data_IF_181393623228
#
_entry.id   IF_181393623228
#
_cell.length_a   1.000
_cell.length_b   1.000
_cell.length_c   1.000
_cell.angle_alpha   90.00
_cell.angle_beta   90.00
_cell.angle_gamma   90.00
#
_symmetry.space_group_name_H-M   'P 1'
#
loop_
_entity.id
_entity.type
_entity.pdbx_description
1 polymer ?
#
# COMPACT_ATOMS: atom_id res chain seq x y z
N UNK A 1 -92.87 64.14 -46.78
CA UNK A 1 -93.81 63.23 -46.19
C UNK A 1 -92.98 61.94 -46.70
N UNK A 2 -93.27 60.82 -46.05
CA UNK A 2 -91.91 60.70 -45.16
C UNK A 2 -91.16 59.14 -45.29
N UNK A 3 -90.55 58.60 -44.17
CA UNK A 3 -90.36 57.25 -43.70
C UNK A 3 -89.33 56.30 -44.15
N UNK A 4 -88.54 55.84 -42.68
CA UNK A 4 -87.32 54.93 -43.01
C UNK A 4 -88.11 53.40 -43.34
N UNK A 5 -87.37 52.32 -43.74
CA UNK A 5 -87.02 51.48 -42.70
C UNK A 5 -86.06 50.85 -43.86
N UNK A 6 -84.51 49.99 -43.42
CA UNK A 6 -84.67 48.97 -42.42
C UNK A 6 -84.15 47.78 -43.09
N UNK A 7 -83.13 46.60 -42.32
CA UNK A 7 -82.78 45.82 -43.04
C UNK A 7 -83.00 45.03 -43.06
N UNK A 8 -82.66 43.38 -44.09
CA UNK A 8 -81.75 41.84 -44.16
C UNK A 8 -83.47 41.09 -43.63
N UNK A 9 -83.58 39.63 -44.74
CA UNK A 9 -83.03 38.38 -43.70
C UNK A 9 -82.38 37.67 -44.80
N UNK A 10 -81.85 37.22 -44.29
CA UNK A 10 -81.28 35.67 -44.08
C UNK A 10 -81.00 34.43 -44.79
N UNK A 11 -80.23 33.35 -44.43
CA UNK A 11 -79.92 32.18 -44.52
C UNK A 11 -80.02 31.71 -46.37
N UNK A 12 -79.29 30.52 -47.26
CA UNK A 12 -78.44 29.22 -45.98
C UNK A 12 -77.82 28.56 -47.18
N UNK A 13 -77.40 27.55 -46.95
CA UNK A 13 -76.98 26.26 -46.13
C UNK A 13 -75.33 25.83 -46.71
N UNK A 14 -74.68 25.34 -45.64
CA UNK A 14 -73.44 24.85 -45.49
C UNK A 14 -73.63 23.48 -46.34
N UNK A 15 -72.47 23.32 -47.21
CA UNK A 15 -72.17 21.98 -47.61
C UNK A 15 -70.14 21.97 -47.34
N UNK A 16 -70.03 20.73 -47.00
CA UNK A 16 -69.14 19.92 -46.54
C UNK A 16 -67.99 19.48 -47.59
N UNK A 17 -67.07 19.99 -47.79
CA UNK A 17 -65.61 19.08 -48.01
C UNK A 17 -64.17 19.68 -47.56
N UNK A 18 -63.65 19.21 -46.40
CA UNK A 18 -62.57 18.82 -45.96
C UNK A 18 -61.50 20.29 -45.93
N UNK A 19 -61.14 21.04 -44.49
CA UNK A 19 -59.93 21.21 -44.66
C UNK A 19 -59.16 20.36 -43.63
N UNK A 20 -58.21 19.96 -43.82
CA UNK A 20 -57.23 19.51 -43.35
C UNK A 20 -56.65 20.27 -42.59
N UNK A 21 -56.30 19.92 -40.97
CA UNK A 21 -55.55 20.70 -40.09
C UNK A 21 -54.05 20.25 -39.92
N UNK A 22 -53.50 21.51 -39.98
CA UNK A 22 -52.20 21.47 -40.00
C UNK A 22 -51.87 22.49 -38.36
N UNK A 23 -51.96 21.50 -37.58
CA UNK A 23 -51.48 22.40 -36.42
C UNK A 23 -49.87 22.18 -36.70
N UNK A 24 -49.18 22.74 -36.59
CA UNK A 24 -47.58 23.20 -36.21
C UNK A 24 -47.73 23.33 -34.90
N UNK A 25 -47.34 22.41 -34.11
CA UNK A 25 -46.67 22.52 -32.80
C UNK A 25 -44.53 23.42 -32.64
N UNK A 26 -45.38 24.46 -32.25
CA UNK A 26 -43.87 25.25 -32.19
C UNK A 26 -43.39 24.91 -30.69
N UNK A 27 -42.51 23.66 -30.78
CA UNK A 27 -42.11 23.30 -29.45
C UNK A 27 -40.94 24.20 -29.49
N UNK A 28 -40.89 25.52 -28.15
CA UNK A 28 -39.95 26.14 -27.71
C UNK A 28 -38.63 25.39 -27.48
N UNK A 29 -37.63 24.77 -28.64
CA UNK A 29 -36.63 24.39 -28.20
C UNK A 29 -35.68 25.01 -27.06
N UNK A 30 -35.62 25.21 -25.84
CA UNK A 30 -34.72 25.71 -24.85
C UNK A 30 -33.30 24.89 -25.31
N UNK A 31 -33.13 25.36 -26.07
CA UNK A 31 -31.60 25.22 -25.63
C UNK A 31 -31.22 25.68 -24.32
N UNK A 32 -30.92 24.66 -23.60
CA UNK A 32 -30.37 24.86 -22.28
C UNK A 32 -28.74 24.43 -22.68
N UNK A 33 -27.93 25.40 -22.90
CA UNK A 33 -26.75 25.25 -22.56
C UNK A 33 -26.33 25.64 -21.12
N UNK A 34 -26.64 24.08 -21.13
CA UNK A 34 -25.84 23.25 -19.87
C UNK A 34 -24.21 23.89 -19.77
N UNK A 35 -23.90 25.10 -19.50
CA UNK A 35 -22.67 25.08 -19.01
C UNK A 35 -22.19 23.96 -18.26
N UNK A 36 -21.73 22.96 -18.46
CA UNK A 36 -21.36 21.88 -18.12
C UNK A 36 -20.49 22.77 -16.66
N UNK A 37 -20.95 22.54 -15.70
CA UNK A 37 -20.07 22.85 -14.35
C UNK A 37 -18.49 22.34 -15.66
N UNK A 38 -17.54 22.80 -15.56
CA UNK A 38 -16.31 22.67 -15.13
C UNK A 38 -16.28 22.79 -14.08
N UNK A 39 -16.46 21.10 -13.22
CA UNK A 39 -16.14 20.67 -12.20
C UNK A 39 -14.74 20.71 -13.02
N UNK A 40 -14.48 22.25 -11.99
CA UNK A 40 -12.68 22.58 -11.57
C UNK A 40 -12.48 21.12 -10.36
N UNK A 41 -12.44 19.54 -10.98
CA UNK A 41 -11.84 18.53 -10.64
C UNK A 41 -10.14 19.59 -10.39
N UNK A 42 -10.24 20.41 -9.35
CA UNK A 42 -8.63 20.54 -9.21
C UNK A 42 -8.10 18.80 -8.47
N UNK A 43 -7.68 18.01 -9.69
CA UNK A 43 -7.05 17.05 -9.34
C UNK A 43 -5.98 17.60 -9.01
N UNK A 44 -5.38 18.03 -7.54
CA UNK A 44 -4.37 18.70 -7.15
C UNK A 44 -3.09 17.54 -7.62
N UNK A 45 -2.95 18.26 -8.87
CA UNK A 45 -1.89 18.13 -9.71
C UNK A 45 -0.11 18.00 -9.24
N UNK A 46 -0.23 18.48 -7.90
CA UNK A 46 0.73 18.50 -7.25
C UNK A 46 1.26 16.85 -6.41
N UNK A 47 2.98 16.83 -7.09
CA UNK A 47 2.88 15.62 -5.79
C UNK A 47 3.75 15.80 -4.32
N UNK A 48 4.11 15.30 -3.99
CA UNK A 48 4.74 14.96 -2.50
C UNK A 48 5.57 13.80 -2.36
N UNK A 49 6.56 13.95 -1.88
CA UNK A 49 7.63 13.32 -1.72
C UNK A 49 7.17 12.92 0.17
N UNK A 50 7.12 11.75 0.21
CA UNK A 50 7.42 11.43 1.93
C UNK A 50 8.45 10.00 1.92
N UNK A 51 7.97 10.49 3.33
CA UNK A 51 9.03 9.49 4.29
C UNK A 51 8.69 8.97 5.36
N UNK A 52 8.75 7.42 5.49
CA UNK A 52 8.50 6.79 6.79
C UNK A 52 10.04 7.22 7.58
N UNK A 53 10.40 7.47 8.40
CA UNK A 53 11.34 7.20 9.49
C UNK A 53 11.05 6.73 10.72
N UNK A 54 11.99 5.56 10.73
CA UNK A 54 11.20 4.76 12.19
C UNK A 54 12.69 4.73 13.15
N UNK A 55 13.37 5.49 13.54
CA UNK A 55 14.21 6.34 14.24
C UNK A 55 15.04 7.28 14.08
N UNK A 56 15.52 7.91 15.49
CA UNK A 56 16.68 9.07 15.59
C UNK A 56 18.47 8.56 15.39
N UNK A 57 18.55 8.29 14.67
CA UNK A 57 20.01 7.89 14.15
C UNK A 57 20.09 9.22 13.29
N UNK A 58 20.41 10.18 14.23
CA UNK A 58 20.96 11.68 13.34
C UNK A 58 20.02 12.60 12.20
N UNK A 59 18.69 11.80 12.39
CA UNK A 59 17.53 13.28 11.52
C UNK A 59 16.26 13.17 12.38
N UNK A 60 16.15 14.08 13.37
CA UNK A 60 14.63 14.30 13.40
C UNK A 60 13.47 14.97 12.17
N UNK A 61 12.63 14.95 12.01
CA UNK A 61 10.99 14.19 13.14
C UNK A 61 11.20 12.73 12.70
N UNK A 62 11.53 11.74 13.92
CA UNK A 62 10.90 10.68 13.35
C UNK A 62 9.25 10.51 13.61
N UNK A 63 8.28 9.22 12.64
CA UNK A 63 7.68 9.73 12.68
C UNK A 63 6.38 8.07 12.79
N UNK A 64 7.58 7.16 13.40
CA UNK A 64 6.62 6.03 13.47
C UNK A 64 6.82 6.04 14.66
N UNK A 65 6.12 5.16 15.11
CA UNK A 65 5.36 4.80 16.57
C UNK A 65 5.15 3.08 16.29
N UNK A 66 6.01 2.77 17.60
CA UNK A 66 5.37 1.28 17.70
C UNK A 66 4.08 0.75 18.89
N UNK A 67 3.07 0.33 17.97
CA UNK A 67 2.16 -0.04 19.26
C UNK A 67 2.63 -0.33 20.65
N UNK A 68 1.73 0.01 21.71
CA UNK A 68 1.81 -0.96 23.10
C UNK A 68 0.72 -1.75 23.47
N UNK A 69 1.31 -2.31 24.99
CA UNK A 69 0.55 -3.71 25.34
C UNK A 69 0.74 -4.80 24.60
N UNK A 70 -0.30 -5.42 24.47
CA UNK A 70 -1.41 -6.49 23.71
C UNK A 70 -0.95 -6.48 21.87
N UNK A 71 -0.26 -5.20 21.53
CA UNK A 71 -0.22 -4.80 20.52
C UNK A 71 1.01 -4.53 19.81
N UNK A 72 2.30 -4.39 21.09
CA UNK A 72 3.45 -4.30 20.94
C UNK A 72 4.56 -4.96 20.13
N UNK A 73 3.94 -6.34 20.25
CA UNK A 73 4.84 -7.31 18.72
C UNK A 73 3.64 -7.15 17.13
N UNK A 74 2.43 -6.50 17.64
CA UNK A 74 1.26 -6.81 16.16
C UNK A 74 1.16 -6.04 15.27
N UNK A 75 1.48 -4.35 15.58
CA UNK A 75 0.74 -2.98 15.04
C UNK A 75 1.71 -1.82 15.66
N UNK A 76 2.01 -1.06 14.17
CA UNK A 76 2.35 0.09 14.78
C UNK A 76 2.08 1.05 13.49
N UNK A 77 2.41 2.54 13.75
CA UNK A 77 1.70 3.31 12.79
C UNK A 77 2.43 4.72 12.58
N UNK A 78 2.57 5.16 10.90
CA UNK A 78 3.37 6.38 11.03
C UNK A 78 2.81 7.15 10.66
N UNK A 79 2.82 8.51 10.67
CA UNK A 79 2.03 9.88 10.14
C UNK A 79 3.28 10.90 9.30
N UNK A 80 3.34 10.84 7.99
CA UNK A 80 3.89 11.53 7.57
C UNK A 80 3.40 12.51 6.87
N UNK A 81 3.96 13.75 7.84
CA UNK A 81 3.44 14.93 7.20
C UNK A 81 4.23 15.68 5.67
N UNK A 82 3.51 16.02 5.16
CA UNK A 82 3.95 16.60 3.35
C UNK A 82 4.42 17.69 3.38
N UNK A 83 5.16 18.29 2.80
CA UNK A 83 5.60 20.09 2.66
C UNK A 83 4.34 20.59 1.78
N UNK A 84 4.80 21.88 2.06
CA UNK A 84 4.15 22.26 0.92
C UNK A 84 4.51 22.25 -0.30
N UNK A 85 3.78 22.13 -1.77
CA UNK A 85 4.28 22.46 -2.72
C UNK A 85 3.88 23.36 -3.69
N UNK A 86 4.75 23.95 -4.15
CA UNK A 86 3.41 25.84 -4.73
C UNK A 86 2.52 26.43 -3.99
N UNK A 87 2.65 26.36 -2.79
CA UNK A 87 1.93 26.84 -2.06
C UNK A 87 0.66 25.98 -1.39
N UNK A 88 0.45 24.74 -1.73
CA UNK A 88 -0.61 23.88 -1.79
C UNK A 88 -0.09 22.90 -0.70
N UNK A 89 -1.14 22.91 0.61
CA UNK A 89 -1.23 21.80 1.32
C UNK A 89 -1.81 20.73 0.91
N UNK A 90 -1.30 19.52 2.39
CA UNK A 90 -2.09 18.39 1.89
C UNK A 90 -2.17 17.50 2.92
N UNK A 91 -3.21 16.96 3.63
CA UNK A 91 -3.02 16.19 4.68
C UNK A 91 -2.02 15.03 4.41
N UNK A 92 -1.35 14.51 6.14
CA UNK A 92 -0.47 13.68 6.12
C UNK A 92 -0.88 12.30 5.41
N UNK A 93 0.08 11.45 5.42
CA UNK A 93 0.10 10.50 4.94
C UNK A 93 0.14 9.40 5.93
N UNK A 94 -0.87 8.68 6.77
CA UNK A 94 -1.10 7.53 7.37
C UNK A 94 -0.77 6.42 6.74
N UNK A 95 0.23 5.59 7.34
CA UNK A 95 1.01 4.06 7.19
C UNK A 95 0.41 3.55 8.82
N UNK A 96 -0.31 2.04 8.44
CA UNK A 96 -0.23 1.08 9.21
C UNK A 96 0.62 0.02 8.80
N UNK A 97 1.54 -0.28 10.27
CA UNK A 97 1.94 -2.12 10.02
C UNK A 97 1.21 -2.77 10.93
N UNK A 98 0.94 -4.27 10.37
CA UNK A 98 0.39 -5.29 10.96
C UNK A 98 1.11 -6.45 10.64
N UNK A 99 1.30 -7.40 12.12
CA UNK A 99 1.67 -8.54 12.03
C UNK A 99 0.88 -9.46 12.74
N UNK A 100 0.62 -10.52 11.18
CA UNK A 100 0.26 -11.92 11.76
C UNK A 100 1.38 -13.10 11.71
N UNK A 101 1.02 -13.75 12.53
CA UNK A 101 2.17 -15.08 12.42
C UNK A 101 1.69 -16.15 11.60
N UNK A 102 2.87 -16.82 11.13
CA UNK A 102 2.33 -18.09 9.85
C UNK A 102 2.57 -19.38 11.32
N UNK A 103 1.51 -19.66 11.75
CA UNK A 103 1.61 -20.89 12.27
C UNK A 103 1.13 -22.58 11.31
N UNK A 104 2.15 -23.14 11.26
CA UNK A 104 1.81 -24.60 10.53
C UNK A 104 1.86 -25.69 12.36
N UNK A 105 0.78 -26.01 12.23
CA UNK A 105 0.08 -27.11 12.74
C UNK A 105 0.43 -28.61 12.95
N UNK A 106 1.19 -29.10 12.04
CA UNK A 106 1.20 -30.61 11.34
C UNK A 106 2.51 -30.75 11.64
N UNK A 107 3.82 -30.24 11.95
CA UNK A 107 5.31 -30.77 12.22
C UNK A 107 6.44 -30.33 12.78
N UNK A 108 6.43 -30.49 14.04
CA UNK A 108 7.52 -29.85 15.09
C UNK A 108 7.78 -28.59 14.86
N UNK A 109 7.67 -27.58 15.61
CA UNK A 109 8.37 -26.35 15.67
C UNK A 109 7.37 -25.44 15.94
N UNK A 110 7.50 -24.21 16.64
CA UNK A 110 7.05 -23.25 16.97
C UNK A 110 7.45 -21.80 16.89
N UNK A 111 6.69 -20.67 16.04
CA UNK A 111 7.02 -19.69 15.65
C UNK A 111 6.11 -18.63 15.80
N UNK A 112 6.78 -17.89 17.11
CA UNK A 112 6.31 -16.37 17.53
C UNK A 112 7.12 -15.31 17.25
N UNK A 113 5.96 -14.34 17.40
CA UNK A 113 6.90 -12.79 17.43
C UNK A 113 7.57 -12.66 18.38
N UNK A 114 9.53 -11.93 18.82
CA UNK A 114 9.95 -11.71 19.16
C UNK A 114 9.63 -10.37 19.94
N UNK A 115 9.33 -10.27 21.28
CA UNK A 115 9.39 -8.95 22.31
C UNK A 115 10.09 -7.66 21.18
N UNK A 116 11.13 -7.86 20.41
CA UNK A 116 11.59 -7.23 19.65
C UNK A 116 10.98 -6.96 18.47
N UNK A 117 9.98 -7.56 18.02
CA UNK A 117 9.11 -7.21 16.70
C UNK A 117 8.36 -6.02 16.63
N UNK A 118 8.46 -5.65 15.16
CA UNK A 118 8.65 -3.69 15.25
C UNK A 118 8.97 -2.68 16.12
N UNK A 119 10.39 -3.05 17.22
CA UNK A 119 11.41 -2.37 17.81
C UNK A 119 11.83 -1.45 16.33
N UNK A 120 12.06 0.06 16.49
CA UNK A 120 12.76 0.81 15.84
C UNK A 120 13.86 1.20 16.52
N UNK A 121 13.92 0.93 17.83
CA UNK A 121 15.55 1.43 18.57
C UNK A 121 15.84 0.38 18.97
N UNK A 122 15.73 -0.84 18.50
CA UNK A 122 16.79 -2.24 19.13
C UNK A 122 18.36 -1.45 19.04
N UNK A 123 19.00 -2.24 20.02
CA UNK A 123 20.17 -1.97 19.77
C UNK A 123 21.00 -3.02 18.41
N UNK A 124 20.48 -3.64 18.09
CA UNK A 124 20.72 -4.85 17.19
C UNK A 124 20.54 -3.83 16.09
N UNK A 125 19.38 -2.78 15.76
CA UNK A 125 19.62 -2.57 14.79
C UNK A 125 18.91 -0.70 14.62
N UNK A 126 19.73 0.00 15.26
CA UNK A 126 19.35 1.70 15.31
C UNK A 126 18.78 2.24 14.63
N UNK A 127 17.57 2.40 14.10
CA UNK A 127 17.15 3.64 13.24
C UNK A 127 16.22 2.57 12.30
N UNK A 128 16.07 1.18 12.44
CA UNK A 128 15.36 0.28 12.13
C UNK A 128 14.43 -0.33 12.21
N UNK A 129 13.31 -0.65 11.15
CA UNK A 129 12.45 -1.50 11.59
C UNK A 129 12.34 -2.75 11.45
N UNK A 130 12.32 -3.26 12.87
CA UNK A 130 12.52 -4.79 13.46
C UNK A 130 11.68 -5.81 13.02
N UNK A 131 11.86 -7.01 12.31
CA UNK A 131 10.61 -7.61 11.45
C UNK A 131 11.44 -9.10 12.52
N UNK A 132 10.93 -9.79 13.64
CA UNK A 132 11.98 -10.78 14.51
C UNK A 132 10.79 -11.45 15.00
N UNK A 133 11.04 -12.89 14.79
CA UNK A 133 10.75 -13.92 15.33
C UNK A 133 11.43 -14.80 16.05
N UNK A 134 10.82 -15.22 17.09
CA UNK A 134 11.42 -16.26 17.95
C UNK A 134 10.97 -18.31 17.53
N UNK A 135 12.48 -18.99 16.97
CA UNK A 135 11.50 -20.38 16.62
C UNK A 135 12.10 -21.22 17.95
N UNK A 136 11.05 -22.19 18.04
CA UNK A 136 11.35 -23.04 19.20
C UNK A 136 10.99 -24.52 18.80
N UNK A 137 12.34 -25.58 18.74
CA UNK A 137 11.95 -27.09 18.86
C UNK A 137 12.37 -27.29 17.41
N UNK A 138 12.66 -28.65 17.20
CA UNK A 138 13.03 -29.18 15.54
C UNK A 138 12.33 -28.80 14.47
N UNK A 139 12.60 -27.07 14.28
CA UNK A 139 11.90 -26.73 12.67
C UNK A 139 12.35 -28.01 11.63
N UNK A 140 11.43 -28.53 11.13
CA UNK A 140 12.41 -29.37 10.11
C UNK A 140 11.57 -28.14 9.27
N UNK A 141 12.75 -27.48 8.51
CA UNK A 141 12.12 -26.61 7.39
C UNK A 141 11.94 -27.06 6.30
N UNK A 142 11.13 -27.84 5.64
CA UNK A 142 10.59 -27.89 4.67
C UNK A 142 10.22 -26.68 4.06
N UNK A 143 10.24 -26.43 2.44
CA UNK A 143 9.91 -25.29 1.72
C UNK A 143 8.09 -25.29 1.50
N UNK A 144 7.44 -26.03 2.13
CA UNK A 144 6.32 -26.65 2.67
C UNK A 144 6.20 -27.40 3.59
N UNK A 145 5.47 -26.46 4.82
CA UNK A 145 4.30 -24.99 4.55
C UNK A 145 5.82 -24.36 5.16
N UNK A 146 5.34 -22.55 4.68
CA UNK A 146 6.14 -21.82 4.46
C UNK A 146 6.05 -21.32 5.84
N UNK A 147 6.90 -20.97 7.22
CA UNK A 147 6.43 -21.19 8.62
C UNK A 147 7.69 -19.58 8.84
N UNK A 148 6.29 -18.91 9.15
CA UNK A 148 7.36 -17.25 9.27
C UNK A 148 6.61 -16.01 10.27
N UNK A 149 6.54 -15.34 9.73
CA UNK A 149 5.12 -14.19 10.02
C UNK A 149 4.95 -13.15 8.16
N UNK A 150 3.81 -12.84 8.56
CA UNK A 150 3.70 -11.96 7.51
C UNK A 150 3.54 -10.13 8.04
N UNK A 151 3.76 -9.34 7.53
CA UNK A 151 3.43 -8.08 7.73
C UNK A 151 3.14 -7.06 6.72
N UNK A 152 1.47 -6.64 6.97
CA UNK A 152 1.31 -6.06 5.86
C UNK A 152 1.49 -4.79 6.32
N UNK A 153 1.78 -3.93 5.36
CA UNK A 153 2.16 -2.12 5.33
C UNK A 153 1.52 -1.42 4.30
N UNK A 154 0.65 -0.54 5.06
CA UNK A 154 -0.83 0.11 4.45
C UNK A 154 -0.86 1.45 4.37
N UNK A 155 -0.97 1.90 3.48
CA UNK A 155 -1.09 3.58 2.97
C UNK A 155 -2.37 4.01 2.71
N UNK A 156 -2.69 5.32 3.85
CA UNK A 156 -4.03 5.98 3.56
C UNK A 156 -4.78 6.53 2.64
N UNK A 157 -3.39 6.49 1.13
CA UNK A 157 -3.68 6.73 0.33
C UNK A 157 -2.88 6.25 -0.73
N UNK A 158 -3.06 6.10 -2.15
CA UNK A 158 -2.41 5.37 -3.25
C UNK A 158 -0.40 5.75 -2.96
N UNK A 159 0.21 5.50 -3.29
CA UNK A 159 1.67 5.98 -3.20
C UNK A 159 2.24 5.05 -4.33
N UNK A 160 3.35 5.90 -4.67
CA UNK A 160 3.95 5.70 -6.14
C UNK A 160 5.61 5.68 -6.09
N UNK A 161 6.65 4.74 -6.32
CA UNK A 161 7.73 4.69 -6.52
C UNK A 161 8.02 4.89 -5.05
N UNK A 162 7.92 3.47 -4.36
CA UNK A 162 8.03 3.39 -2.94
C UNK A 162 9.64 2.87 -3.17
N UNK A 163 10.65 3.02 -1.95
CA UNK A 163 11.50 2.61 -2.09
C UNK A 163 11.89 2.40 -0.66
N UNK A 164 12.65 1.41 -0.25
CA UNK A 164 13.23 0.78 1.18
C UNK A 164 14.16 -0.10 1.19
N UNK A 165 15.31 0.19 2.00
CA UNK A 165 16.20 -0.61 1.97
C UNK A 165 15.25 -2.19 2.99
N UNK A 166 16.09 -3.29 2.85
CA UNK A 166 15.83 -4.93 3.10
C UNK A 166 17.05 -5.15 3.61
N UNK A 167 17.69 -5.64 5.03
CA UNK A 167 18.74 -5.19 5.73
C UNK A 167 18.63 -6.78 6.73
N UNK A 168 20.01 -7.08 6.55
CA UNK A 168 20.37 -8.41 7.56
C UNK A 168 19.57 -9.64 6.92
N UNK A 169 19.65 -10.02 5.78
CA UNK A 169 19.35 -11.29 5.15
C UNK A 169 20.14 -11.99 5.91
N UNK A 170 20.24 -13.04 6.84
CA UNK A 170 21.53 -13.49 6.74
C UNK A 170 21.29 -15.38 6.84
N UNK A 171 21.86 -16.10 6.72
CA UNK A 171 22.19 -17.67 7.06
C UNK A 171 23.38 -18.16 7.40
N UNK A 172 22.86 -19.03 8.41
CA UNK A 172 23.62 -19.96 9.12
C UNK A 172 23.05 -21.61 9.38
N UNK A 173 24.01 -22.53 9.81
CA UNK A 173 23.47 -23.94 10.00
C UNK A 173 21.94 -24.00 10.47
N UNK A 174 21.37 -23.03 11.65
CA UNK A 174 20.14 -22.98 12.58
C UNK A 174 19.42 -21.96 11.69
N UNK A 175 19.41 -21.52 11.18
CA UNK A 175 18.73 -20.12 10.30
C UNK A 175 18.96 -19.86 8.87
N UNK A 176 17.95 -19.52 8.05
CA UNK A 176 18.12 -19.00 6.83
C UNK A 176 16.89 -17.93 6.18
N UNK A 177 17.10 -16.31 6.77
CA UNK A 177 16.56 -15.90 6.45
C UNK A 177 15.70 -15.68 4.94
N UNK A 178 14.34 -15.70 4.52
CA UNK A 178 13.70 -15.59 3.51
C UNK A 178 12.65 -14.72 3.68
N UNK A 179 12.96 -13.47 2.31
CA UNK A 179 11.74 -12.53 2.15
C UNK A 179 11.47 -12.94 1.07
N UNK A 180 9.49 -12.40 1.12
CA UNK A 180 9.01 -11.95 -0.12
C UNK A 180 8.25 -10.94 -0.01
N UNK A 181 7.34 -10.27 -1.37
CA UNK A 181 7.05 -9.46 -1.42
C UNK A 181 5.56 -9.79 -2.43
N UNK A 182 4.99 -9.45 -1.48
CA UNK A 182 3.16 -9.64 -2.43
C UNK A 182 2.22 -8.36 -2.12
N UNK A 183 1.01 -8.57 -2.80
CA UNK A 183 0.00 -7.10 -2.36
C UNK A 183 -0.12 -8.31 -1.18
N UNK A 184 -1.49 -7.42 -0.45
CA UNK A 184 -1.85 -7.63 0.81
C UNK A 184 -3.12 -9.41 0.35
N UNK A 185 -3.98 -9.39 -0.80
CA UNK A 185 -4.78 -10.55 -1.55
C UNK A 185 -3.63 -11.55 -1.75
N UNK A 186 -2.13 -11.75 -1.74
CA UNK A 186 -1.39 -12.43 -2.23
C UNK A 186 -0.70 -12.63 -4.14
N UNK A 187 -1.16 -11.57 -4.58
CA UNK A 187 -0.83 -11.57 -6.04
C UNK A 187 0.82 -10.75 -5.88
N UNK A 188 1.78 -11.58 -7.12
CA UNK A 188 2.76 -10.35 -7.31
C UNK A 188 3.08 -9.18 -7.38
N UNK A 189 3.94 -8.37 -6.85
CA UNK A 189 4.19 -6.86 -6.96
C UNK A 189 5.63 -7.41 -8.39
N UNK A 190 5.04 -5.80 -8.92
CA UNK A 190 6.20 -5.79 -10.19
C UNK A 190 7.29 -4.58 -8.95
N UNK A 191 7.84 -5.35 -8.22
CA UNK A 191 9.61 -5.08 -7.53
C UNK A 191 10.34 -5.27 -8.16
N UNK A 192 11.14 -4.65 -8.00
CA UNK A 192 12.78 -4.59 -8.55
C UNK A 192 13.42 -4.41 -7.12
N UNK A 193 14.38 -5.18 -7.23
CA UNK A 193 15.43 -5.07 -6.11
C UNK A 193 17.41 -4.62 -6.78
N UNK A 194 17.78 -3.95 -6.10
CA UNK A 194 19.23 -3.86 -6.40
C UNK A 194 20.02 -4.52 -5.10
N UNK A 195 20.76 -5.79 -5.09
CA UNK A 195 21.58 -6.18 -4.11
C UNK A 195 22.59 -4.75 -3.85
N UNK A 196 22.48 -4.26 -2.50
CA UNK A 196 23.73 -3.75 -1.64
C UNK A 196 24.69 -4.21 -2.00
N UNK A 197 25.25 -5.31 -1.54
CA UNK A 197 26.46 -6.40 -2.17
C UNK A 197 26.33 -7.98 -2.26
N UNK A 198 26.80 -8.31 -2.66
CA UNK A 198 26.99 -10.25 -3.28
C UNK A 198 25.94 -10.92 -2.25
N UNK A 199 25.89 -11.02 -1.17
CA UNK A 199 25.23 -11.70 -0.37
C UNK A 199 23.78 -12.22 -0.66
N UNK A 200 22.90 -11.26 -0.94
CA UNK A 200 21.73 -11.74 -1.55
C UNK A 200 21.47 -12.03 -2.31
N UNK A 201 20.92 -13.14 -2.95
CA UNK A 201 20.09 -13.97 -4.19
C UNK A 201 18.56 -14.22 -4.23
N UNK A 202 18.11 -14.08 -4.85
CA UNK A 202 16.59 -14.47 -5.50
C UNK A 202 16.04 -12.88 -5.86
N UNK A 203 14.58 -13.15 -6.42
CA UNK A 203 13.94 -11.54 -6.46
C UNK A 203 12.64 -11.75 -6.03
N UNK A 204 12.53 -11.97 -4.60
CA UNK A 204 11.59 -11.52 -4.15
C UNK A 204 9.95 -12.33 -3.81
N UNK A 205 9.86 -13.17 -4.91
CA UNK A 205 8.76 -14.13 -5.71
C UNK A 205 8.39 -15.84 -4.52
N UNK A 206 7.39 -15.79 -4.41
CA UNK A 206 7.56 -16.92 -3.59
C UNK A 206 8.39 -18.31 -4.36
N UNK A 207 8.18 -18.32 -5.29
CA UNK A 207 9.16 -19.31 -6.21
C UNK A 207 10.63 -18.86 -5.89
N UNK A 208 10.91 -17.40 -5.73
CA UNK A 208 12.85 -17.33 -5.03
C UNK A 208 12.56 -15.87 -4.68
N UNK A 209 12.38 -16.32 -3.48
CA UNK A 209 12.78 -15.37 -2.27
C UNK A 209 13.67 -14.52 -2.34
N UNK A 210 14.09 -13.37 -1.82
CA UNK A 210 15.57 -12.69 -1.37
C UNK A 210 15.59 -13.81 -0.22
N UNK A 211 17.00 -14.65 -0.50
CA UNK A 211 17.53 -15.28 0.40
C UNK A 211 19.34 -14.79 0.56
N UNK A 212 19.67 -15.28 1.66
CA UNK A 212 21.53 -15.20 1.40
C UNK A 212 22.05 -16.53 0.57
N UNK A 213 22.58 -15.89 0.10
CA UNK A 213 23.51 -16.84 -1.02
C UNK A 213 24.55 -17.97 -0.71
N UNK A 214 25.36 -17.03 0.96
CA UNK A 214 26.24 -17.61 1.41
C UNK A 214 25.96 -17.56 3.22
N UNK A 215 26.81 -18.50 3.78
CA UNK A 215 26.45 -18.79 5.13
C UNK A 215 27.49 -17.44 5.80
N UNK A 216 27.20 -16.72 6.16
CA UNK A 216 27.31 -15.30 6.73
C UNK A 216 27.11 -14.85 8.21
N UNK A 217 26.90 -16.15 8.44
CA UNK A 217 26.37 -15.99 10.12
C UNK A 217 27.68 -15.15 11.96
N UNK A 218 27.65 -13.49 11.04
CA UNK A 218 27.64 -12.89 11.96
C UNK A 218 26.34 -12.38 12.66
N UNK A 219 25.62 -13.58 13.46
CA UNK A 219 24.79 -13.01 14.28
C UNK A 219 23.93 -11.66 14.05
N UNK A 220 22.74 -11.39 13.77
CA UNK A 220 22.02 -10.69 13.56
C UNK A 220 22.87 -9.23 12.88
N UNK A 221 24.23 -9.40 12.32
CA UNK A 221 25.10 -8.14 11.93
C UNK A 221 24.51 -7.68 10.58
N UNK A 222 23.77 -6.56 10.80
CA UNK A 222 23.38 -6.22 9.60
C UNK A 222 24.85 -5.26 8.82
N UNK A 223 25.12 -5.56 7.25
CA UNK A 223 26.21 -4.94 6.40
C UNK A 223 25.76 -4.78 5.24
N UNK A 224 26.36 -3.87 4.59
CA UNK A 224 25.73 -3.94 2.90
C UNK A 224 25.81 -4.94 2.25
N UNK A 225 26.75 -6.38 2.56
CA UNK A 225 26.63 -7.11 1.66
C UNK A 225 25.19 -8.02 1.88
N UNK A 226 24.38 -8.43 3.15
CA UNK A 226 23.14 -8.63 3.23
C UNK A 226 22.32 -7.96 3.48
N UNK A 227 22.26 -6.81 2.35
CA UNK A 227 20.94 -6.06 2.01
C UNK A 227 20.66 -5.63 0.52
N UNK A 228 19.57 -5.14 0.61
CA UNK A 228 19.22 -4.63 -0.76
C UNK A 228 18.00 -3.46 -0.54
N UNK A 229 18.41 -2.23 -1.66
CA UNK A 229 16.89 -1.61 -1.94
C UNK A 229 16.13 -2.20 -2.77
N UNK A 230 14.88 -2.23 -2.17
CA UNK A 230 13.77 -2.24 -2.64
C UNK A 230 12.74 -1.44 -3.15
N UNK A 231 12.50 -1.55 -5.02
CA UNK A 231 11.52 -0.18 -5.59
C UNK A 231 10.32 -0.78 -6.14
N UNK A 232 9.30 -0.41 -5.76
CA UNK A 232 8.40 -0.78 -6.57
C UNK A 232 7.51 0.92 -7.17
N UNK A 233 7.64 0.45 -8.52
CA UNK A 233 7.87 1.56 -9.42
C UNK A 233 6.37 2.38 -9.64
N UNK A 234 5.57 1.11 -9.29
CA UNK A 234 4.09 1.44 -9.75
C UNK A 234 3.10 2.06 -8.31
N UNK A 235 1.86 2.38 -8.69
CA UNK A 235 0.83 2.75 -7.25
C UNK A 235 0.61 1.58 -6.89
N UNK A 236 0.55 1.77 -5.31
CA UNK A 236 0.09 0.34 -4.05
C UNK A 236 -0.44 1.55 -3.35
N UNK A 237 -1.64 1.01 -2.73
CA UNK A 237 -1.84 1.45 -1.35
C UNK A 237 -1.48 0.46 -0.32
N UNK A 238 -1.30 -0.66 -0.83
CA UNK A 238 -0.63 -1.71 0.73
C UNK A 238 0.53 -2.54 -0.16
N UNK A 239 1.12 -3.53 0.90
CA UNK A 239 1.79 -4.70 0.32
C UNK A 239 1.90 -5.55 1.36
N UNK A 240 2.62 -6.77 1.17
CA UNK A 240 2.65 -8.06 2.41
C UNK A 240 4.22 -8.35 2.25
N UNK A 241 4.76 -8.17 3.20
CA UNK A 241 6.20 -8.51 3.20
C UNK A 241 5.68 -10.22 4.30
N UNK A 242 5.82 -11.07 3.40
CA UNK A 242 6.47 -12.49 4.17
C UNK A 242 7.70 -12.65 4.57
N UNK A 243 8.31 -12.71 6.07
CA UNK A 243 9.55 -13.28 6.55
C UNK A 243 9.60 -14.65 6.95
N UNK A 244 10.28 -15.40 6.46
CA UNK A 244 10.03 -16.59 7.34
C UNK A 244 11.53 -17.42 7.42
N UNK A 245 12.02 -18.73 8.04
CA UNK A 245 13.39 -18.99 7.85
C UNK A 245 13.59 -20.15 6.84
N UNK A 246 14.29 -20.42 6.06
CA UNK A 246 14.24 -21.81 4.64
C UNK A 246 15.15 -22.71 4.93
N UNK A 247 15.13 -23.38 5.50
CA UNK A 247 15.94 -24.88 5.87
C UNK A 247 16.65 -24.76 7.09
N UNK A 248 16.55 -23.74 8.16
CA UNK A 248 17.63 -23.59 9.39
C UNK A 248 16.56 -24.53 10.26
N UNK A 249 17.35 -25.11 11.19
CA UNK A 249 17.65 -26.38 12.21
C UNK A 249 17.79 -25.71 13.39
N UNK A 250 16.74 -25.77 15.01
CA UNK A 250 17.13 -25.36 15.71
C UNK A 250 16.53 -26.16 17.10
N UNK A 251 17.48 -26.12 18.14
CA UNK A 251 16.62 -27.57 19.07
C UNK A 251 16.20 -26.39 20.50
N UNK A 252 16.68 -25.57 20.49
CA UNK A 252 16.68 -23.86 21.53
C UNK A 252 15.87 -22.94 20.45
N UNK A 253 15.42 -22.09 21.85
CA UNK A 253 14.52 -20.88 21.22
C UNK A 253 15.85 -19.80 20.66
N UNK A 254 15.44 -19.31 19.50
CA UNK A 254 16.22 -18.50 19.14
C UNK A 254 15.63 -17.96 18.16
N UNK A 255 16.00 -16.19 18.38
CA UNK A 255 15.72 -15.24 17.96
C UNK A 255 16.26 -14.70 16.72
N UNK A 256 15.10 -14.51 15.10
CA UNK A 256 16.04 -14.28 13.81
C UNK A 256 15.42 -13.26 13.44
N UNK A 257 15.72 -12.32 12.40
CA UNK A 257 14.81 -11.22 11.52
C UNK A 257 15.29 -11.06 11.00
N UNK A 258 14.86 -9.44 10.45
CA UNK A 258 15.22 -8.72 8.91
C UNK A 258 14.36 -7.70 9.09
N UNK A 259 15.47 -6.37 8.63
CA UNK A 259 15.29 -4.90 9.35
C UNK A 259 14.55 -4.27 7.79
N UNK A 260 13.95 -3.31 7.69
CA UNK A 260 13.33 -2.45 7.18
C UNK A 260 14.12 -1.00 7.49
N UNK A 261 14.75 -0.10 6.25
CA UNK A 261 15.51 1.18 6.53
C UNK A 261 14.01 1.72 6.39
N UNK A 262 14.45 3.29 6.32
CA UNK A 262 13.24 4.39 6.32
C UNK A 262 12.90 4.05 4.69
N UNK A 263 11.51 4.40 4.52
CA UNK A 263 10.75 4.28 3.29
C UNK A 263 10.39 5.64 2.66
N UNK A 264 10.73 6.11 1.46
CA UNK A 264 10.37 6.68 0.85
C UNK A 264 9.68 6.74 -0.66
N UNK A 265 8.73 7.32 -0.52
CA UNK A 265 7.72 7.70 -1.85
C UNK A 265 6.99 8.78 -2.62
N UNK A 266 6.53 8.81 -3.53
CA UNK A 266 5.10 10.16 -4.09
C UNK A 266 4.14 9.68 -3.43
N UNK A 267 3.26 10.85 -3.66
CA UNK A 267 1.76 10.42 -3.36
C UNK A 267 1.19 11.73 -4.22
N UNK A 268 -0.38 11.89 -4.48
CA UNK A 268 -1.07 13.52 -4.77
C UNK A 268 -1.56 13.67 -3.80
N UNK A 269 -2.32 14.95 -4.10
CA UNK A 269 -2.81 15.22 -3.24
C UNK A 269 -4.38 14.38 -3.00
N UNK A 270 -4.96 14.40 -1.72
CA UNK A 270 -6.47 13.30 -1.63
C UNK A 270 -7.00 14.84 -1.49
#
# INVERSE_FOLDING_TARGET
MPERFELTPASESINRRGVMKGAAWSVPVMAVAVATPAASASACAQTYAGTVRFAAVDAAPVNYTRGTGANATLAGAASVALPAVNGFTTGAVNVTFSSSSLTSAATGGTYARDTRNFAADSTVAPGKFAIVQTVTGASVATQNPVRGQTVDIAFSRPVTGLSFRLEGITAGTTYNDAVTLTTVTGAALAATASSVGAQVAGNGTAANPWRSNAENANQGTITAANSLVVTIPGTISSLRLRYNSWGGTTTTAQAQGVFLGNMTFTTRCS
#
